data_IF_735584063518
#
_entry.id   IF_735584063518
#
_cell.length_a   1.000
_cell.length_b   1.000
_cell.length_c   1.000
_cell.angle_alpha   90.00
_cell.angle_beta   90.00
_cell.angle_gamma   90.00
#
_symmetry.space_group_name_H-M   'P 1'
#
loop_
_entity.id
_entity.type
_entity.pdbx_description
1 polymer ?
#
# COMPACT_ATOMS: atom_id res chain seq x y z
N UNK A 1 -0.32 1.95 -23.53
CA UNK A 1 -0.16 2.25 -21.70
C UNK A 1 -0.67 0.74 -20.91
N UNK A 2 0.60 0.70 -20.25
CA UNK A 2 0.11 -0.83 -19.32
C UNK A 2 -0.87 -0.03 -18.06
N UNK A 3 -1.47 -0.80 -17.48
CA UNK A 3 -2.91 -0.60 -16.20
C UNK A 3 -2.06 -0.21 -15.35
N UNK A 4 -0.67 -0.88 -14.88
CA UNK A 4 -0.12 -0.62 -13.71
C UNK A 4 0.37 0.99 -13.96
N UNK A 5 1.14 1.29 -15.34
CA UNK A 5 1.57 2.56 -15.05
C UNK A 5 0.58 3.74 -15.38
N UNK A 6 -1.11 3.23 -15.88
CA UNK A 6 -1.93 4.34 -15.53
C UNK A 6 -2.01 4.43 -14.12
N UNK A 7 -2.28 3.70 -13.46
CA UNK A 7 -3.16 3.58 -11.97
C UNK A 7 -1.81 4.35 -11.20
N UNK A 8 -0.03 3.74 -11.38
CA UNK A 8 0.59 4.62 -10.52
C UNK A 8 0.74 6.07 -10.60
N UNK A 9 1.03 6.62 -12.03
CA UNK A 9 1.39 7.74 -12.09
C UNK A 9 0.80 8.49 -13.01
N UNK A 10 0.03 7.94 -13.85
CA UNK A 10 -0.66 8.78 -15.32
C UNK A 10 -2.16 9.37 -13.89
N UNK A 11 -2.72 8.69 -13.37
CA UNK A 11 -4.34 8.95 -13.15
C UNK A 11 -3.79 9.88 -11.94
N UNK A 12 -2.91 9.45 -10.81
CA UNK A 12 -2.96 10.34 -10.06
C UNK A 12 -2.19 11.71 -10.18
N UNK A 13 -1.19 11.80 -11.14
CA UNK A 13 -1.22 13.18 -11.74
C UNK A 13 -2.03 14.11 -12.28
N UNK A 14 -3.07 13.33 -12.97
CA UNK A 14 -4.20 14.33 -12.99
C UNK A 14 -5.07 14.60 -12.26
N UNK A 15 -5.15 13.99 -11.16
CA UNK A 15 -6.26 14.65 -9.66
C UNK A 15 -5.55 15.50 -9.22
N UNK A 16 -3.81 15.12 -9.19
CA UNK A 16 -3.03 16.09 -8.32
C UNK A 16 -3.29 17.33 -8.80
N UNK A 17 -3.41 17.86 -10.23
CA UNK A 17 -3.92 19.17 -11.05
C UNK A 17 -4.70 19.50 -10.63
N UNK A 18 -6.22 18.73 -10.16
CA UNK A 18 -7.41 19.31 -9.66
C UNK A 18 -7.16 19.32 -8.05
N UNK A 19 -6.58 18.96 -7.32
CA UNK A 19 -6.18 18.64 -5.97
C UNK A 19 -5.50 20.32 -6.14
N UNK A 20 -4.62 20.94 -7.16
CA UNK A 20 -4.36 22.36 -6.28
C UNK A 20 -4.84 23.78 -7.05
N UNK A 21 -6.19 23.15 -7.97
CA UNK A 21 -7.44 24.00 -8.32
C UNK A 21 -8.24 24.48 -6.63
N UNK A 22 -8.88 25.55 -6.67
CA UNK A 22 -9.30 26.38 -6.05
C UNK A 22 -10.73 25.31 -6.05
N UNK A 23 -11.00 23.97 -5.24
CA UNK A 23 -12.14 23.42 -5.17
C UNK A 23 -12.48 23.45 -4.09
N UNK A 24 -13.62 23.24 -3.39
CA UNK A 24 -14.29 23.48 -1.80
C UNK A 24 -14.05 22.04 -1.35
N UNK A 25 -14.16 22.25 -0.26
CA UNK A 25 -13.23 21.15 0.87
C UNK A 25 -14.20 20.06 0.65
N UNK A 26 -15.66 19.71 0.53
CA UNK A 26 -15.81 18.66 -0.35
C UNK A 26 -15.13 17.89 -1.34
N UNK A 27 -15.35 18.72 -2.29
CA UNK A 27 -14.82 18.17 -3.50
C UNK A 27 -13.03 17.87 -3.06
N UNK A 28 -12.62 18.36 -2.70
CA UNK A 28 -11.34 17.73 -2.38
C UNK A 28 -11.18 16.82 -1.20
N UNK A 29 -12.53 16.07 -0.97
CA UNK A 29 -12.49 15.39 0.14
C UNK A 29 -12.46 14.21 -0.97
N UNK A 30 -13.59 14.53 -2.14
CA UNK A 30 -13.98 13.60 -2.98
C UNK A 30 -12.96 13.15 -3.92
N UNK A 31 -12.19 14.16 -4.51
CA UNK A 31 -11.06 13.68 -5.32
C UNK A 31 -9.59 12.58 -4.94
N UNK A 32 -9.82 13.08 -3.11
CA UNK A 32 -9.08 12.31 -2.37
C UNK A 32 -9.28 10.73 -2.42
N UNK A 33 -10.70 10.86 -2.39
CA UNK A 33 -11.50 9.34 -2.26
C UNK A 33 -11.19 8.51 -3.89
N UNK A 34 -11.02 9.30 -4.96
CA UNK A 34 -11.00 9.17 -6.10
C UNK A 34 -9.35 8.49 -6.45
N UNK A 35 -8.08 9.43 -5.85
CA UNK A 35 -6.79 9.28 -5.76
C UNK A 35 -6.56 7.53 -5.27
N UNK A 36 -7.08 7.82 -3.52
CA UNK A 36 -6.98 6.72 -3.11
C UNK A 36 -7.59 5.35 -3.28
N UNK A 37 -8.53 4.98 -4.06
CA UNK A 37 -9.09 4.07 -4.86
C UNK A 37 -8.02 3.32 -5.98
N UNK A 38 -7.59 4.39 -6.82
CA UNK A 38 -6.30 3.51 -7.47
C UNK A 38 -5.04 3.29 -6.41
N UNK A 39 -4.92 3.96 -5.43
CA UNK A 39 -3.59 3.71 -4.87
C UNK A 39 -4.18 1.97 -4.23
N UNK A 40 -5.55 1.81 -3.38
CA UNK A 40 -5.63 0.97 -2.98
C UNK A 40 -5.83 -0.58 -3.72
N UNK A 41 -5.88 -0.58 -5.15
CA UNK A 41 -5.87 -0.99 -5.99
C UNK A 41 -4.63 -1.66 -6.42
N UNK A 42 -3.56 -0.48 -6.42
CA UNK A 42 -2.14 -0.94 -6.85
C UNK A 42 -1.52 -1.58 -5.74
N UNK A 43 -1.58 -0.97 -4.31
CA UNK A 43 -0.78 -1.44 -3.37
C UNK A 43 -1.37 -2.94 -2.83
N UNK A 44 -2.40 -3.08 -3.50
CA UNK A 44 -2.82 -4.43 -3.53
C UNK A 44 -2.55 -5.44 -4.37
N UNK A 45 -2.02 -5.28 -5.42
CA UNK A 45 -1.39 -5.68 -6.46
C UNK A 45 -2.71 -6.13 -7.41
N UNK A 46 -3.78 -5.30 -7.61
CA UNK A 46 -5.00 -5.68 -8.26
C UNK A 46 -5.27 -5.46 -9.29
N UNK A 47 -4.29 -4.82 -9.94
CA UNK A 47 -3.87 -4.22 -11.71
C UNK A 47 -4.89 -5.01 -12.03
N UNK A 48 -4.21 -6.45 -12.44
CA UNK A 48 -4.65 -7.29 -13.24
C UNK A 48 -6.78 -7.65 -13.07
N UNK A 49 -6.76 -8.04 -11.62
CA UNK A 49 -8.22 -8.14 -11.76
C UNK A 49 -9.00 -6.62 -12.40
N UNK A 50 -8.79 -5.58 -11.75
CA UNK A 50 -9.04 -4.09 -12.07
C UNK A 50 -9.22 -4.44 -13.56
N UNK A 51 -8.19 -4.13 -14.50
CA UNK A 51 -8.09 -4.61 -15.48
C UNK A 51 -9.09 -5.23 -16.13
N UNK A 52 -8.87 -6.51 -15.98
CA UNK A 52 -9.90 -7.38 -16.26
C UNK A 52 -11.52 -7.33 -16.31
N UNK A 53 -11.94 -6.62 -15.29
CA UNK A 53 -13.07 -6.03 -14.73
C UNK A 53 -13.38 -4.77 -15.50
N UNK A 54 -12.88 -3.89 -16.02
CA UNK A 54 -12.52 -3.14 -16.62
C UNK A 54 -12.96 -3.29 -18.22
N UNK A 55 -12.14 -5.12 -18.68
CA UNK A 55 -12.80 -5.46 -19.97
C UNK A 55 -14.41 -6.05 -20.04
N UNK A 56 -14.45 -6.59 -18.81
CA UNK A 56 -15.83 -7.08 -18.59
C UNK A 56 -16.61 -6.58 -17.09
N UNK A 57 -17.06 -6.17 -16.82
CA UNK A 57 -17.74 -5.38 -15.70
C UNK A 57 -18.76 -6.55 -15.08
N UNK A 58 -19.14 -7.28 -15.43
CA UNK A 58 -20.70 -8.69 -15.52
C UNK A 58 -19.65 -9.37 -14.43
N UNK A 59 -18.77 -9.55 -13.72
CA UNK A 59 -18.48 -10.07 -12.80
C UNK A 59 -19.15 -10.19 -11.42
N UNK A 60 -19.27 -11.33 -11.49
CA UNK A 60 -20.25 -11.52 -10.13
C UNK A 60 -20.79 -10.65 -8.17
N UNK A 61 -21.28 -10.21 -8.64
CA UNK A 61 -21.63 -9.43 -7.08
C UNK A 61 -21.31 -10.27 -5.84
N UNK A 62 -20.47 -9.75 -5.19
CA UNK A 62 -19.94 -10.46 -3.62
C UNK A 62 -20.86 -9.21 -2.78
N UNK A 63 -21.44 -10.16 -1.76
CA UNK A 63 -22.23 -9.58 -1.03
C UNK A 63 -21.68 -8.29 -0.41
N UNK A 64 -22.39 -7.34 0.11
CA UNK A 64 -22.45 -5.87 0.41
C UNK A 64 -22.05 -5.74 1.32
N UNK A 65 -20.09 -5.82 1.78
CA UNK A 65 -19.64 -5.67 2.85
C UNK A 65 -19.05 -3.99 3.33
N UNK A 66 -19.73 -3.07 4.43
CA UNK A 66 -19.23 -1.50 4.09
C UNK A 66 -20.23 -0.85 4.86
N UNK A 67 -19.98 -0.09 5.73
CA UNK A 67 -20.67 0.85 6.20
C UNK A 67 -21.40 1.89 5.26
N UNK A 68 -22.75 2.05 5.69
CA UNK A 68 -23.56 3.23 4.47
C UNK A 68 -22.53 4.65 4.14
N UNK A 69 -21.65 4.94 5.18
CA UNK A 69 -21.52 6.62 5.06
C UNK A 69 -20.16 6.17 3.95
N UNK A 70 -19.21 5.11 3.76
CA UNK A 70 -18.31 4.18 2.68
C UNK A 70 -19.13 4.28 1.51
N UNK A 71 -20.06 3.68 1.26
CA UNK A 71 -21.18 3.60 0.18
C UNK A 71 -21.34 5.37 -0.83
N UNK A 72 -21.73 5.53 0.35
CA UNK A 72 -22.11 7.13 -0.14
C UNK A 72 -21.10 8.04 -0.72
N UNK A 73 -19.89 7.73 -0.13
CA UNK A 73 -18.92 8.73 -0.34
C UNK A 73 -18.14 8.17 -1.77
N UNK A 74 -18.25 6.51 -2.01
CA UNK A 74 -18.07 6.02 -3.14
C UNK A 74 -18.61 6.65 -4.92
N UNK A 75 -19.67 6.70 -4.12
CA UNK A 75 -20.95 6.74 -5.31
C UNK A 75 -20.69 8.79 -5.41
N UNK A 76 -20.76 9.51 -4.27
CA UNK A 76 -20.50 10.94 -5.03
C UNK A 76 -19.51 11.33 -5.40
N UNK A 77 -18.03 10.65 -5.06
CA UNK A 77 -16.88 10.59 -6.01
C UNK A 77 -16.78 10.30 -7.37
N UNK A 78 -17.42 9.08 -7.48
CA UNK A 78 -17.77 8.48 -8.85
C UNK A 78 -18.67 9.84 -9.82
N UNK A 79 -19.92 10.26 -9.01
CA UNK A 79 -20.46 11.67 -9.72
C UNK A 79 -19.91 12.42 -10.40
N UNK A 80 -18.77 12.99 -9.29
CA UNK A 80 -18.54 14.05 -9.05
C UNK A 80 -16.85 13.83 -10.43
N UNK A 81 -16.45 12.61 -10.74
CA UNK A 81 -15.37 12.15 -11.63
C UNK A 81 -16.17 12.13 -13.41
N UNK A 82 -17.52 11.65 -12.76
CA UNK A 82 -18.69 11.99 -14.63
C UNK A 82 -18.18 13.26 -14.76
N UNK A 83 -18.36 14.13 -13.79
CA UNK A 83 -18.85 15.46 -14.03
C UNK A 83 -17.43 15.80 -14.50
N UNK A 84 -16.61 15.93 -13.68
CA UNK A 84 -15.25 16.24 -14.39
C UNK A 84 -14.94 15.62 -15.98
N UNK A 85 -15.48 14.52 -16.17
CA UNK A 85 -15.15 13.96 -17.15
C UNK A 85 -15.99 14.24 -18.90
N UNK A 86 -17.60 15.44 -18.28
CA UNK A 86 -17.82 16.03 -19.49
C UNK A 86 -17.43 17.43 -19.59
N UNK A 87 -16.35 18.01 -18.70
CA UNK A 87 -15.75 19.35 -19.23
C UNK A 87 -14.98 18.98 -20.56
N UNK A 88 -14.24 19.97 -20.61
CA UNK A 88 -13.13 20.42 -21.86
C UNK A 88 -12.08 19.46 -21.94
N UNK A 89 -12.07 18.15 -21.61
CA UNK A 89 -10.94 16.88 -21.48
C UNK A 89 -10.63 16.98 -23.26
N UNK A 90 -9.33 16.62 -22.94
CA UNK A 90 -8.46 16.02 -24.11
C UNK A 90 -9.02 14.39 -24.00
N UNK A 91 -9.30 14.34 -25.30
CA UNK A 91 -9.24 11.76 -25.02
C UNK A 91 -8.45 11.38 -24.32
N UNK A 92 -7.55 11.83 -23.97
CA UNK A 92 -6.60 10.84 -23.33
C UNK A 92 -6.88 11.70 -21.81
N UNK A 93 -7.36 12.35 -21.54
CA UNK A 93 -7.98 12.63 -20.06
C UNK A 93 -9.11 12.16 -19.90
N UNK A 94 -10.15 12.70 -20.25
CA UNK A 94 -11.21 11.33 -20.39
C UNK A 94 -11.30 9.83 -19.99
N UNK A 95 -9.93 9.56 -21.05
CA UNK A 95 -9.96 8.10 -20.63
C UNK A 95 -9.37 7.76 -19.12
N UNK A 96 -7.89 8.79 -18.40
CA UNK A 96 -7.34 8.70 -17.11
C UNK A 96 -9.03 9.08 -16.01
N UNK A 97 -10.05 10.08 -16.25
CA UNK A 97 -11.00 9.61 -16.12
C UNK A 97 -11.82 9.05 -15.57
N UNK A 98 -12.25 8.04 -17.02
CA UNK A 98 -12.79 6.87 -16.62
C UNK A 98 -11.86 5.63 -15.79
N UNK A 99 -11.02 5.60 -15.82
CA UNK A 99 -10.32 4.90 -14.92
C UNK A 99 -10.37 5.37 -13.81
N UNK A 100 -10.58 6.35 -12.90
CA UNK A 100 -11.42 6.84 -11.38
C UNK A 100 -12.38 6.21 -11.30
N UNK A 101 -13.67 6.35 -12.59
CA UNK A 101 -14.92 5.79 -12.54
C UNK A 101 -14.94 4.33 -12.21
N UNK A 102 -13.99 3.66 -13.22
CA UNK A 102 -14.37 2.26 -12.96
C UNK A 102 -13.60 1.87 -11.67
N UNK A 103 -12.39 2.34 -11.01
CA UNK A 103 -11.92 1.86 -10.06
C UNK A 103 -12.68 1.88 -8.60
N UNK A 104 -13.77 3.24 -8.42
CA UNK A 104 -14.50 3.54 -7.84
C UNK A 104 -15.75 2.67 -7.91
N UNK A 105 -16.36 1.88 -8.82
CA UNK A 105 -17.01 1.47 -9.52
C UNK A 105 -16.81 -0.12 -8.73
N UNK A 106 -15.58 -0.84 -9.18
CA UNK A 106 -14.41 -1.95 -8.67
C UNK A 106 -14.69 -2.27 -7.52
N UNK A 107 -14.11 -1.38 -6.46
CA UNK A 107 -14.22 -1.35 -5.57
C UNK A 107 -15.87 -1.81 -4.78
N UNK A 108 -16.51 -1.08 -4.91
CA UNK A 108 -18.20 -0.78 -5.02
C UNK A 108 -18.63 -2.58 -5.27
N UNK A 109 -18.32 -2.87 -6.42
CA UNK A 109 -19.09 -4.02 -7.03
C UNK A 109 -18.38 -5.59 -6.38
N UNK A 110 -17.02 -4.93 -6.21
CA UNK A 110 -16.57 -6.33 -5.52
C UNK A 110 -16.83 -6.64 -4.25
N UNK A 111 -17.38 -5.95 -3.53
CA UNK A 111 -17.38 -6.15 -2.05
C UNK A 111 -16.58 -5.50 -1.19
N UNK A 112 -15.56 -4.61 -1.39
CA UNK A 112 -14.34 -4.42 -1.23
C UNK A 112 -14.10 -2.79 -0.15
N UNK A 113 -15.11 -2.56 0.05
CA UNK A 113 -15.68 -1.16 0.54
C UNK A 113 -15.15 -1.34 1.85
N UNK A 114 -15.19 -2.48 2.56
CA UNK A 114 -14.22 -2.20 4.08
C UNK A 114 -13.66 -2.18 4.40
N UNK A 115 -12.63 -2.80 3.56
CA UNK A 115 -11.18 -3.04 3.36
C UNK A 115 -10.31 -1.83 2.60
N UNK A 116 -11.24 -0.90 1.90
CA UNK A 116 -11.05 0.51 1.51
C UNK A 116 -11.42 1.38 2.44
N UNK A 117 -12.43 1.37 3.25
CA UNK A 117 -12.55 2.05 4.14
C UNK A 117 -11.46 2.13 5.62
N UNK A 118 -11.16 0.51 5.53
CA UNK A 118 -9.72 0.45 6.25
C UNK A 118 -8.16 1.24 5.53
N UNK A 119 -8.35 0.98 4.44
CA UNK A 119 -7.39 1.50 3.96
C UNK A 119 -7.01 3.20 3.98
N UNK A 120 -8.26 3.80 3.53
CA UNK A 120 -8.15 5.07 3.44
C UNK A 120 -8.31 5.63 5.33
N UNK A 121 -8.32 4.91 6.31
CA UNK A 121 -8.13 5.88 7.38
C UNK A 121 -6.48 5.20 7.69
N UNK A 122 -5.57 4.42 7.62
CA UNK A 122 -4.82 4.03 7.36
C UNK A 122 -3.23 4.53 6.25
N UNK A 123 -4.18 4.98 5.35
CA UNK A 123 -3.08 5.61 4.04
C UNK A 123 -2.26 6.95 4.65
N UNK A 124 -2.71 7.68 5.64
CA UNK A 124 -2.11 8.73 6.00
C UNK A 124 -1.12 8.70 7.24
N UNK A 125 -1.51 7.44 7.84
CA UNK A 125 -0.83 7.11 8.95
C UNK A 125 1.08 6.47 8.43
N UNK A 126 2.10 6.88 9.51
CA UNK A 126 3.40 6.72 9.01
C UNK A 126 3.12 4.99 9.43
N UNK A 127 2.88 4.26 8.63
CA UNK A 127 2.93 2.79 9.31
C UNK A 127 4.37 1.67 8.33
N UNK A 128 4.26 0.52 9.32
CA UNK A 128 5.31 -0.30 8.12
C UNK A 128 4.42 -0.62 7.00
N UNK A 129 5.22 -1.28 5.56
CA UNK A 129 4.76 -1.22 4.62
C UNK A 129 3.62 -2.84 4.65
N UNK A 130 2.37 -2.67 3.81
CA UNK A 130 1.62 -4.05 3.76
C UNK A 130 2.66 -5.19 3.24
N UNK A 131 2.73 -6.72 4.17
CA UNK A 131 3.44 -7.84 3.48
C UNK A 131 2.41 -8.94 3.46
N UNK A 132 2.27 -9.31 2.60
CA UNK A 132 1.71 -10.55 2.18
C UNK A 132 1.65 -12.17 2.57
N UNK A 133 3.47 -12.05 2.80
CA UNK A 133 4.13 -13.46 3.25
C UNK A 133 5.36 -12.80 4.25
N UNK A 134 5.64 -13.90 4.73
CA UNK A 134 6.70 -14.04 5.67
C UNK A 134 7.60 -15.52 5.46
N UNK A 135 9.06 -15.11 5.09
CA UNK A 135 9.45 -16.40 4.49
C UNK A 135 11.04 -16.12 5.30
N UNK A 136 11.54 -17.75 5.91
CA UNK A 136 12.87 -17.59 6.22
C UNK A 136 14.37 -17.66 5.10
N UNK A 137 14.12 -18.09 4.04
CA UNK A 137 14.94 -17.60 2.65
C UNK A 137 14.61 -17.23 1.52
N UNK A 138 15.22 -16.54 0.68
CA UNK A 138 14.77 -15.80 -0.59
C UNK A 138 13.85 -16.82 -1.25
N UNK A 139 14.81 -17.87 -1.68
CA UNK A 139 14.88 -19.36 -2.25
C UNK A 139 13.06 -19.95 -1.83
N UNK A 140 12.52 -20.02 -0.39
CA UNK A 140 11.23 -20.10 -0.35
C UNK A 140 10.50 -19.16 -0.48
N UNK A 141 10.41 -17.69 -0.63
CA UNK A 141 9.43 -16.94 -1.16
C UNK A 141 9.67 -17.00 -2.78
N UNK A 142 10.28 -17.30 -3.70
CA UNK A 142 10.52 -17.82 -4.76
C UNK A 142 9.95 -19.01 -5.14
N UNK A 143 10.09 -19.71 -4.40
CA UNK A 143 9.19 -21.01 -4.18
C UNK A 143 7.51 -20.74 -4.41
N UNK A 144 7.45 -19.75 -3.13
CA UNK A 144 5.62 -19.62 -3.11
C UNK A 144 5.08 -18.78 -4.05
N UNK A 145 5.96 -17.58 -4.64
CA UNK A 145 5.54 -16.52 -5.69
C UNK A 145 5.39 -17.72 -7.33
N UNK A 146 6.61 -19.10 -7.47
CA UNK A 146 5.92 -19.84 -8.51
C UNK A 146 5.10 -20.64 -8.33
N UNK A 147 4.27 -20.96 -7.27
CA UNK A 147 3.12 -21.75 -7.09
C UNK A 147 2.05 -21.20 -6.98
N UNK A 148 1.73 -19.50 -7.23
CA UNK A 148 1.08 -18.73 -6.88
C UNK A 148 0.32 -19.27 -8.57
N UNK A 149 -0.83 -19.67 -8.51
CA UNK A 149 -1.56 -19.67 -10.50
C UNK A 149 -2.13 -18.42 -10.47
N UNK A 150 -2.25 -17.34 -9.99
CA UNK A 150 -2.45 -15.91 -10.45
C UNK A 150 -1.89 -15.16 -9.27
N UNK A 151 -0.59 -14.78 -9.31
CA UNK A 151 -0.71 -13.63 -8.49
C UNK A 151 -0.84 -12.25 -8.38
N UNK A 152 -0.98 -11.74 -7.69
CA UNK A 152 -0.98 -10.15 -7.56
C UNK A 152 0.04 -9.51 -8.17
N UNK A 153 -0.10 -8.61 -8.80
CA UNK A 153 0.52 -7.81 -9.99
C UNK A 153 2.00 -7.56 -9.20
N UNK A 154 1.82 -7.39 -8.15
CA UNK A 154 2.83 -6.90 -7.21
C UNK A 154 2.58 -6.89 -5.53
N UNK A 155 3.56 -6.77 -4.78
CA UNK A 155 3.11 -6.85 -3.38
C UNK A 155 4.72 -7.20 -2.68
N UNK A 156 4.53 -6.73 -1.07
CA UNK A 156 5.67 -7.36 -0.45
C UNK A 156 5.52 -8.43 0.33
N UNK A 157 6.43 -9.05 0.64
CA UNK A 157 7.23 -10.20 1.40
C UNK A 157 7.98 -9.95 2.28
N UNK A 158 8.44 -10.32 3.59
CA UNK A 158 9.39 -10.50 4.31
C UNK A 158 10.15 -11.93 3.99
N UNK A 159 11.65 -11.49 3.69
CA UNK A 159 12.44 -12.60 3.82
C UNK A 159 13.54 -12.14 4.80
N UNK A 160 13.77 -13.12 5.42
CA UNK A 160 14.59 -13.26 6.84
C UNK A 160 14.27 -12.04 7.27
N UNK A 161 13.20 -11.44 7.61
CA UNK A 161 12.80 -10.02 8.45
C UNK A 161 13.83 -8.87 7.31
N UNK A 162 13.56 -8.75 6.04
CA UNK A 162 13.67 -7.42 5.19
C UNK A 162 12.59 -7.74 4.59
N UNK A 163 12.32 -6.42 3.77
CA UNK A 163 11.14 -6.90 2.88
C UNK A 163 12.24 -6.94 1.37
N UNK A 164 11.02 -7.03 0.51
CA UNK A 164 10.99 -7.59 -0.45
C UNK A 164 9.72 -6.71 -1.46
N UNK A 165 9.67 -6.80 -2.59
CA UNK A 165 8.54 -6.36 -3.51
C UNK A 165 8.69 -7.48 -4.69
N UNK A 166 7.94 -8.51 -4.45
CA UNK A 166 7.43 -9.35 -5.55
C UNK A 166 6.87 -8.54 -6.84
N UNK A 167 6.96 -8.68 -7.95
CA UNK A 167 5.91 -8.28 -9.05
C UNK A 167 5.81 -9.35 -9.89
N UNK A 168 4.88 -9.50 -10.71
CA UNK A 168 4.57 -10.37 -11.98
C UNK A 168 3.81 -9.44 -13.25
N UNK A 169 4.34 -9.96 -14.48
CA UNK A 169 4.23 -9.82 -15.31
C UNK A 169 3.16 -10.64 -16.35
N UNK A 170 2.27 -10.54 -16.28
CA UNK A 170 1.26 -11.71 -16.81
C UNK A 170 1.41 -12.00 -17.90
N UNK A 171 1.34 -10.51 -19.25
CA UNK A 171 1.66 -10.75 -19.92
C UNK A 171 3.35 -11.58 -20.98
N UNK A 172 4.30 -11.55 -19.56
CA UNK A 172 5.59 -11.99 -19.94
C UNK A 172 5.88 -13.38 -19.29
N UNK A 173 4.89 -14.05 -18.23
CA UNK A 173 4.88 -14.93 -17.01
C UNK A 173 6.16 -14.51 -16.32
N UNK A 174 6.16 -13.48 -16.23
CA UNK A 174 7.54 -13.25 -15.93
C UNK A 174 7.20 -12.57 -14.55
N UNK A 175 7.81 -13.57 -13.18
CA UNK A 175 7.66 -13.08 -11.67
C UNK A 175 8.90 -12.37 -10.95
N UNK A 176 9.46 -12.43 -9.79
CA UNK A 176 10.44 -11.94 -9.39
C UNK A 176 10.49 -11.25 -7.94
N UNK A 177 11.61 -11.48 -7.19
CA UNK A 177 11.16 -10.42 -5.93
C UNK A 177 12.60 -9.32 -6.40
N UNK A 178 12.44 -8.27 -5.62
CA UNK A 178 13.76 -7.08 -5.61
C UNK A 178 13.59 -6.66 -4.17
N UNK A 179 14.19 -6.82 -3.30
CA UNK A 179 14.63 -5.87 -2.23
C UNK A 179 14.23 -4.21 -2.46
N UNK A 180 13.73 -4.02 -1.38
CA UNK A 180 12.38 -2.75 -0.67
C UNK A 180 13.40 -2.40 0.33
N UNK A 181 13.52 -0.96 0.60
CA UNK A 181 13.95 0.14 1.35
C UNK A 181 13.09 0.93 2.24
N UNK A 182 11.62 0.41 2.12
CA UNK A 182 10.39 1.29 2.47
C UNK A 182 10.34 0.93 3.67
N UNK A 183 10.94 0.23 4.78
CA UNK A 183 10.92 0.47 6.01
C UNK A 183 12.30 1.46 6.71
N UNK A 184 12.98 1.46 5.99
CA UNK A 184 14.38 2.11 5.83
C UNK A 184 13.63 3.69 5.74
N UNK A 185 13.26 4.23 4.71
CA UNK A 185 12.42 5.20 4.86
C UNK A 185 11.70 5.85 5.90
N UNK A 186 10.92 4.92 5.74
CA UNK A 186 9.57 4.91 7.09
C UNK A 186 10.43 5.85 8.49
N UNK A 187 11.27 4.39 9.10
CA UNK A 187 12.34 5.24 10.16
C UNK A 187 12.70 6.30 10.05
N UNK A 188 13.88 6.50 8.97
CA UNK A 188 13.93 8.34 8.78
C UNK A 188 13.25 9.09 8.78
N UNK A 189 12.08 8.86 8.01
CA UNK A 189 10.42 10.09 8.23
C UNK A 189 10.18 10.23 9.69
N UNK A 190 10.49 8.59 10.20
CA UNK A 190 9.85 9.11 11.96
C UNK A 190 10.61 9.13 12.65
N UNK A 191 12.31 9.30 12.66
CA UNK A 191 13.11 9.93 13.31
C UNK A 191 12.99 11.40 12.71
N UNK A 192 13.20 11.95 11.57
CA UNK A 192 13.09 13.38 11.19
C UNK A 192 11.94 14.00 11.63
N UNK A 193 10.59 13.38 12.44
CA UNK A 193 9.54 14.19 13.27
C UNK A 193 10.27 14.57 14.52
N UNK A 194 11.06 13.81 15.50
CA UNK A 194 11.63 13.74 16.58
C UNK A 194 12.13 12.64 17.42
N UNK A 195 12.82 12.52 17.98
CA UNK A 195 13.53 11.87 18.95
C UNK A 195 12.12 10.52 19.46
N UNK A 196 11.77 9.85 19.06
CA UNK A 196 10.61 8.66 19.18
C UNK A 196 10.54 8.14 20.89
N UNK A 197 9.35 8.55 21.08
CA UNK A 197 8.94 8.27 22.51
C UNK A 197 9.44 6.18 22.63
N UNK A 198 9.95 6.02 23.29
CA UNK A 198 10.04 4.23 23.94
C UNK A 198 9.57 3.65 24.45
N UNK A 199 8.34 3.12 24.02
CA UNK A 199 7.47 2.23 25.21
C UNK A 199 8.09 1.36 26.18
N UNK A 200 9.34 0.50 25.69
CA UNK A 200 10.42 -0.16 26.28
C UNK A 200 11.65 -0.11 26.50
N UNK A 201 12.64 -0.89 27.33
CA UNK A 201 13.76 -1.04 27.29
C UNK A 201 14.60 -2.28 27.72
N UNK A 202 15.27 -2.71 27.10
CA UNK A 202 15.73 -4.20 27.19
C UNK A 202 16.72 -4.37 27.12
N UNK A 203 17.23 -5.30 27.93
CA UNK A 203 19.11 -5.40 28.26
C UNK A 203 19.73 -6.13 26.82
N UNK A 204 18.54 -7.16 26.26
CA UNK A 204 18.65 -8.10 25.02
C UNK A 204 17.73 -8.32 23.87
N UNK A 205 18.12 -8.55 22.83
CA UNK A 205 16.92 -8.71 21.54
C UNK A 205 16.63 -9.92 22.38
N UNK A 206 16.59 -11.22 22.83
CA UNK A 206 15.29 -12.41 23.42
C UNK A 206 14.79 -11.55 23.96
N UNK A 207 14.78 -10.52 25.25
CA UNK A 207 14.09 -10.43 26.25
C UNK A 207 13.39 -9.57 25.47
N UNK A 208 13.21 -8.41 24.51
CA UNK A 208 12.77 -8.04 23.61
C UNK A 208 11.52 -8.96 22.52
N UNK A 209 12.14 -10.17 22.32
CA UNK A 209 10.86 -10.73 21.34
C UNK A 209 10.28 -11.09 22.46
N UNK A 210 10.54 -12.01 23.23
CA UNK A 210 9.82 -12.28 24.12
C UNK A 210 8.60 -11.54 25.03
N UNK A 211 8.95 -10.27 25.47
CA UNK A 211 8.07 -9.27 25.28
C UNK A 211 6.86 -9.03 24.30
N UNK A 212 7.33 -8.89 22.42
CA UNK A 212 6.48 -8.59 21.58
C UNK A 212 6.15 -9.96 21.66
N UNK A 213 5.99 -11.33 21.69
CA UNK A 213 5.41 -11.96 21.48
C UNK A 213 4.51 -12.39 22.58
N UNK A 214 3.97 -11.86 23.91
CA UNK A 214 3.60 -11.71 24.91
C UNK A 214 2.60 -10.46 24.58
N UNK A 215 2.64 -10.33 23.94
CA UNK A 215 1.45 -8.98 23.71
C UNK A 215 0.23 -9.68 22.67
N UNK A 216 -0.78 -9.12 23.85
CA UNK A 216 -2.38 -9.77 23.04
C UNK A 216 -2.97 -8.81 21.97
N UNK A 217 -2.48 -7.46 21.65
CA UNK A 217 -2.51 -6.76 21.17
C UNK A 217 -1.42 -5.61 20.59
N UNK A 218 -0.76 -5.60 19.88
CA UNK A 218 0.43 -4.81 19.81
C UNK A 218 0.26 -3.93 18.79
N UNK A 219 0.76 -2.75 18.96
CA UNK A 219 0.69 -1.81 18.38
C UNK A 219 1.37 -1.85 16.72
N UNK A 220 1.14 -1.25 15.82
CA UNK A 220 1.19 -1.33 14.34
C UNK A 220 2.75 -1.04 14.15
N UNK A 221 3.14 -0.49 15.06
CA UNK A 221 4.92 -0.37 15.03
C UNK A 221 4.81 0.69 16.46
N UNK A 222 6.09 0.45 17.36
CA UNK A 222 6.34 1.04 18.33
C UNK A 222 8.45 1.02 18.88
N UNK A 223 8.71 2.23 18.99
CA UNK A 223 10.00 2.20 19.54
C UNK A 223 10.30 1.81 20.73
N UNK A 224 11.71 0.88 20.91
CA UNK A 224 11.68 0.36 21.99
C UNK A 224 13.76 0.44 22.19
N UNK A 225 14.41 0.50 23.04
CA UNK A 225 15.83 0.43 23.57
C UNK A 225 15.63 -0.68 23.79
N UNK A 226 16.98 -1.44 22.83
CA UNK A 226 17.82 -2.94 22.89
C UNK A 226 18.85 -2.48 23.66
N UNK A 227 19.81 -2.63 24.80
CA UNK A 227 21.12 -2.33 24.97
C UNK A 227 21.34 -1.21 24.73
N UNK A 228 20.97 -0.12 24.59
CA UNK A 228 20.76 1.09 24.69
C UNK A 228 20.91 2.09 23.46
N UNK A 229 20.47 0.82 22.83
CA UNK A 229 20.24 1.50 20.80
C UNK A 229 18.89 1.32 20.29
N UNK A 230 18.40 2.21 19.52
CA UNK A 230 17.08 2.31 18.94
C UNK A 230 16.21 1.27 18.18
N UNK A 231 15.39 0.61 17.99
CA UNK A 231 14.58 -0.60 17.36
C UNK A 231 13.27 0.14 17.17
N UNK A 232 12.87 -0.18 16.52
CA UNK A 232 12.01 -0.50 15.51
C UNK A 232 10.78 -1.97 15.79
N UNK A 233 10.38 -2.24 16.64
CA UNK A 233 9.29 -3.23 16.93
C UNK A 233 7.77 -3.27 15.82
N UNK A 234 8.05 -4.16 15.46
CA UNK A 234 6.40 -4.20 13.48
C UNK A 234 6.01 -5.04 14.28
N UNK A 235 4.35 -4.87 14.20
CA UNK A 235 3.56 -6.14 14.21
C UNK A 235 3.01 -5.81 12.43
N UNK A 236 2.89 -6.81 11.86
CA UNK A 236 2.23 -7.27 10.28
C UNK A 236 0.80 -7.95 11.12
N UNK A 237 -0.54 -7.35 10.93
CA UNK A 237 -1.59 -7.87 11.58
C UNK A 237 -2.11 -9.21 10.75
N UNK A 238 -2.09 -9.02 9.54
CA UNK A 238 -2.68 -9.86 8.62
C UNK A 238 -2.03 -10.92 8.56
N UNK A 239 -0.81 -10.75 8.47
CA UNK A 239 0.21 -12.47 8.88
C UNK A 239 1.06 -13.10 10.03
N UNK A 240 -0.20 -12.02 11.11
CA UNK A 240 0.48 -12.48 12.52
C UNK A 240 1.86 -12.30 12.64
N UNK A 241 3.06 -11.52 11.97
CA UNK A 241 3.89 -11.70 12.25
C UNK A 241 4.50 -10.16 13.11
N UNK A 242 5.47 -11.20 14.07
CA UNK A 242 6.47 -9.74 14.51
C UNK A 242 7.52 -9.88 14.48
N UNK A 243 8.42 -8.45 14.03
CA UNK A 243 9.90 -8.27 13.63
C UNK A 243 10.13 -7.16 14.50
N UNK A 244 11.67 -6.99 14.53
CA UNK A 244 12.37 -6.00 15.37
C UNK A 244 13.76 -5.55 14.38
N UNK A 245 13.17 -4.23 14.06
CA UNK A 245 14.59 -3.91 13.77
C UNK A 245 15.09 -2.91 13.83
N UNK A 246 16.59 -2.70 14.09
CA UNK A 246 17.76 -2.05 14.62
C UNK A 246 17.67 -0.29 13.90
N UNK A 247 17.74 0.75 14.45
CA UNK A 247 17.15 2.29 13.39
C UNK A 247 18.71 2.37 12.58
N UNK A 248 19.96 1.53 12.52
CA UNK A 248 20.76 1.08 11.46
C UNK A 248 20.48 1.05 10.31
N UNK A 249 19.65 0.23 10.15
CA UNK A 249 19.00 -0.19 8.99
C UNK A 249 18.89 1.20 7.96
N UNK A 250 18.88 2.32 8.41
CA UNK A 250 18.65 3.46 7.24
C UNK A 250 19.88 3.58 6.89
N UNK A 251 21.35 3.24 7.61
CA UNK A 251 22.42 3.35 6.89
C UNK A 251 22.57 2.65 5.63
N UNK A 252 21.70 1.79 5.19
CA UNK A 252 21.81 0.60 4.05
C UNK A 252 20.81 1.26 2.76
N UNK A 253 20.00 2.07 3.13
CA UNK A 253 19.54 3.01 2.28
C UNK A 253 20.22 4.51 1.72
N UNK A 254 20.72 4.87 3.09
CA UNK A 254 21.93 5.90 2.53
C UNK A 254 23.27 5.67 2.09
N UNK A 255 23.24 4.43 1.59
CA UNK A 255 24.77 3.72 1.20
C UNK A 255 23.99 3.46 -0.57
N UNK A 256 22.74 2.80 -0.46
CA UNK A 256 22.31 2.52 -2.00
C UNK A 256 22.13 3.55 -2.87
N UNK A 257 21.43 5.12 -2.23
CA UNK A 257 21.55 6.55 -2.70
C UNK A 257 22.38 6.99 -3.15
N UNK A 258 23.79 6.78 -2.36
CA UNK A 258 25.00 6.87 -3.13
C UNK A 258 25.40 6.54 -4.07
N UNK A 259 25.56 5.09 -4.35
CA UNK A 259 25.55 4.20 -5.68
C UNK A 259 24.79 4.32 -6.79
N UNK A 260 23.42 5.35 -6.16
CA UNK A 260 22.54 5.37 -7.36
C UNK A 260 22.96 6.80 -7.81
N UNK A 261 23.73 7.78 -7.74
CA UNK A 261 24.11 8.72 -7.41
C UNK A 261 25.34 9.26 -8.25
N UNK A 262 26.15 8.41 -9.03
CA UNK A 262 27.40 8.31 -9.28
C UNK A 262 27.11 7.49 -11.07
#
# INVERSE_FOLDING_TARGET
MRIGEILSFEAPRLIGRYLTEQTSPEERELLLVARDALLFISELGQDYRFEDYRRSPDAPLSPSGGGASIKTLLSEAAALMVRIRGEHLSPEEKELVSVFIDALHFIASTGQRTAFEAFRRDALAARPPHVVASFRTREEAEAWLDHQPEPPAQGQVLVAGEYYQFYYFRELNRRGLRPQFTLEMLIRQLMEEGPPATVASFASREEAEDWLAKQLAPPTHAFILIAGEYHLAVFHENIHHRAIHPISIVERLAKWEREQGT
#
